data_IF_016731438965
#
_entry.id   IF_016731438965
#
_cell.length_a   1.000
_cell.length_b   1.000
_cell.length_c   1.000
_cell.angle_alpha   90.00
_cell.angle_beta   90.00
_cell.angle_gamma   90.00
#
_symmetry.space_group_name_H-M   'P 1'
#
loop_
_entity.id
_entity.type
_entity.pdbx_description
1 polymer ?
#
# COMPACT_ATOMS: atom_id res chain seq x y z
N UNK A 1 -32.55 -3.82 9.88
CA UNK A 1 -32.49 -5.43 10.26
C UNK A 1 -32.69 -4.83 12.26
N UNK A 2 -31.46 -4.49 12.78
CA UNK A 2 -30.91 -4.13 14.34
C UNK A 2 -31.92 -2.91 14.61
N UNK A 3 -32.33 -1.83 14.31
CA UNK A 3 -33.14 -0.89 14.17
C UNK A 3 -34.43 -1.79 14.46
N UNK A 4 -34.96 -2.11 13.62
CA UNK A 4 -36.30 -3.03 13.41
C UNK A 4 -36.41 -3.88 14.49
N UNK A 5 -35.19 -4.66 15.34
CA UNK A 5 -35.26 -5.59 16.46
C UNK A 5 -35.18 -4.61 17.74
N UNK A 6 -34.57 -3.36 17.61
CA UNK A 6 -34.41 -2.73 19.23
C UNK A 6 -35.81 -1.69 19.04
N UNK A 7 -37.08 -1.51 17.93
CA UNK A 7 -37.81 -0.77 18.45
C UNK A 7 -38.59 -2.34 18.68
N UNK A 8 -38.74 -3.22 17.86
CA UNK A 8 -39.72 -4.23 18.81
C UNK A 8 -39.79 -4.82 19.99
N UNK A 9 -38.40 -4.72 20.52
CA UNK A 9 -37.67 -4.91 22.21
C UNK A 9 -38.33 -3.64 22.80
N UNK A 10 -38.25 -2.74 22.70
CA UNK A 10 -38.98 -1.71 23.27
C UNK A 10 -40.35 -1.56 23.55
N UNK A 11 -40.95 -1.98 22.20
CA UNK A 11 -42.66 -1.73 22.17
C UNK A 11 -43.24 -2.93 23.42
N UNK A 12 -42.37 -4.26 23.57
CA UNK A 12 -42.44 -5.17 24.42
C UNK A 12 -42.21 -4.49 26.10
N UNK A 13 -43.44 -4.99 26.88
CA UNK A 13 -43.61 -4.83 28.14
C UNK A 13 -42.41 -6.09 28.48
N UNK A 14 -40.99 -5.54 28.65
CA UNK A 14 -39.61 -6.36 29.00
C UNK A 14 -39.87 -5.69 30.44
N UNK A 15 -39.04 -6.44 31.10
CA UNK A 15 -38.77 -6.52 32.76
C UNK A 15 -37.64 -5.82 32.31
N UNK A 16 -37.59 -4.79 33.46
CA UNK A 16 -36.06 -4.11 33.42
C UNK A 16 -34.48 -4.52 33.29
N UNK A 17 -34.61 -6.21 33.58
CA UNK A 17 -33.13 -6.62 33.07
C UNK A 17 -33.50 -6.91 31.82
N UNK A 18 -34.16 -7.23 30.73
CA UNK A 18 -34.30 -7.34 29.19
C UNK A 18 -33.68 -5.67 28.79
N UNK A 19 -34.21 -4.67 29.47
CA UNK A 19 -33.25 -3.17 29.02
C UNK A 19 -32.01 -2.75 29.23
N UNK A 20 -31.70 -3.63 30.17
CA UNK A 20 -30.40 -3.33 30.40
C UNK A 20 -29.95 -4.45 29.56
N UNK A 21 -29.99 -5.53 29.60
CA UNK A 21 -29.10 -6.56 28.63
C UNK A 21 -29.15 -6.13 26.73
N UNK A 22 -30.33 -5.48 26.66
CA UNK A 22 -30.07 -4.55 25.45
C UNK A 22 -29.20 -3.48 25.33
N UNK A 23 -29.65 -2.26 26.12
CA UNK A 23 -28.52 -1.49 26.52
C UNK A 23 -26.96 -2.17 26.11
N UNK A 24 -26.74 -2.73 27.09
CA UNK A 24 -25.05 -3.37 26.92
C UNK A 24 -25.11 -3.91 25.39
N UNK A 25 -25.75 -4.85 24.81
CA UNK A 25 -25.53 -5.39 23.63
C UNK A 25 -24.89 -4.41 22.45
N UNK A 26 -26.51 -2.89 22.78
CA UNK A 26 -26.17 -2.13 22.04
C UNK A 26 -24.43 -1.28 21.82
N UNK A 27 -24.67 -0.69 23.23
CA UNK A 27 -23.19 -0.44 23.73
C UNK A 27 -22.09 -1.15 23.35
N UNK A 28 -21.93 -2.46 23.35
CA UNK A 28 -20.40 -3.50 22.82
C UNK A 28 -20.53 -3.48 21.51
N UNK A 29 -21.89 -3.42 20.47
CA UNK A 29 -21.59 -3.15 18.83
C UNK A 29 -21.48 -1.95 18.99
N UNK A 30 -21.75 -1.02 19.58
CA UNK A 30 -21.42 0.54 19.42
C UNK A 30 -19.76 0.78 19.67
N UNK A 31 -19.10 0.05 20.53
CA UNK A 31 -17.83 -0.05 20.60
C UNK A 31 -16.92 -0.81 19.45
N UNK A 32 -17.66 -1.86 19.10
CA UNK A 32 -17.16 -2.36 18.14
C UNK A 32 -16.94 -1.86 17.10
N UNK A 33 -17.87 -0.95 16.60
CA UNK A 33 -18.13 -0.12 15.16
C UNK A 33 -16.87 1.21 15.16
N UNK A 34 -16.95 1.29 16.73
CA UNK A 34 -15.81 2.25 17.07
C UNK A 34 -13.94 2.16 16.88
N UNK A 35 -14.00 0.65 17.45
CA UNK A 35 -12.92 0.19 17.40
C UNK A 35 -12.54 -0.21 15.77
N UNK A 36 -13.66 -0.40 14.78
CA UNK A 36 -13.10 -0.84 13.57
C UNK A 36 -13.12 0.60 12.75
N UNK A 37 -12.98 1.42 13.15
CA UNK A 37 -14.02 2.98 12.58
C UNK A 37 -12.35 3.51 12.57
N UNK A 38 -11.53 3.31 14.10
CA UNK A 38 -10.50 3.60 14.40
C UNK A 38 -9.46 2.77 13.99
N UNK A 39 -9.28 1.41 13.29
CA UNK A 39 -8.84 0.67 13.20
C UNK A 39 -8.16 1.15 11.60
N UNK A 40 -9.79 1.40 11.16
CA UNK A 40 -9.84 1.92 9.41
C UNK A 40 -8.99 3.20 9.19
N UNK A 41 -8.86 3.77 10.29
CA UNK A 41 -7.66 5.04 10.08
C UNK A 41 -6.18 5.12 10.39
N UNK A 42 -6.13 3.39 10.70
CA UNK A 42 -4.43 3.47 10.70
C UNK A 42 -4.09 3.43 9.27
N UNK A 43 -2.75 3.64 9.13
CA UNK A 43 -1.95 3.48 7.81
C UNK A 43 -0.83 1.98 8.12
N UNK A 44 -1.30 1.21 7.91
CA UNK A 44 -0.40 0.07 7.96
C UNK A 44 0.48 0.09 6.88
N UNK A 45 1.57 -0.22 6.90
CA UNK A 45 3.13 -0.72 5.92
C UNK A 45 3.56 -1.89 6.05
N UNK A 46 3.01 -2.99 5.36
CA UNK A 46 3.60 -4.24 5.26
C UNK A 46 5.43 -4.51 3.91
N UNK A 47 6.08 -5.13 4.48
CA UNK A 47 7.23 -5.23 4.35
C UNK A 47 7.15 -6.98 3.44
N UNK A 48 6.81 -7.38 2.80
CA UNK A 48 7.48 -9.01 2.90
C UNK A 48 8.87 -8.82 2.54
N UNK A 49 9.35 -9.82 2.85
CA UNK A 49 10.43 -10.85 2.23
C UNK A 49 10.15 -11.08 1.09
N UNK A 50 10.90 -10.52 -0.69
CA UNK A 50 10.46 -11.02 -1.76
C UNK A 50 11.86 -11.61 -2.52
N UNK A 51 13.00 -11.80 -1.34
CA UNK A 51 14.15 -12.14 -1.82
C UNK A 51 14.96 -11.16 -2.66
N UNK A 52 15.06 -10.64 -3.80
CA UNK A 52 15.98 -9.77 -4.53
C UNK A 52 15.18 -8.71 -4.97
N UNK A 53 14.32 -8.98 -4.88
CA UNK A 53 12.81 -7.96 -5.29
C UNK A 53 12.41 -7.33 -4.32
N UNK A 54 11.77 -6.14 -4.14
CA UNK A 54 11.36 -5.43 -3.18
C UNK A 54 9.72 -5.32 -3.22
N UNK A 55 8.98 -5.26 -2.41
CA UNK A 55 7.68 -5.28 -2.54
C UNK A 55 7.22 -4.62 -0.87
N UNK A 56 6.11 -3.95 -1.29
CA UNK A 56 5.42 -3.34 -0.02
C UNK A 56 4.17 -3.01 -0.03
N UNK A 57 3.32 -3.22 0.99
CA UNK A 57 1.84 -3.04 0.44
C UNK A 57 1.97 -1.91 2.09
N UNK A 58 0.73 -0.88 1.06
CA UNK A 58 0.65 0.47 1.77
C UNK A 58 -1.35 0.31 1.97
N UNK A 59 -1.26 0.21 3.22
CA UNK A 59 -3.08 0.61 3.61
C UNK A 59 -3.57 2.28 4.21
N UNK A 60 -4.67 2.44 3.80
CA UNK A 60 -4.80 3.66 4.28
C UNK A 60 -6.61 3.76 4.52
N UNK A 61 -7.11 3.49 5.39
CA UNK A 61 -8.50 3.68 5.60
C UNK A 61 -8.69 2.21 4.25
N UNK A 62 -9.76 2.84 3.06
CA UNK A 62 -10.31 1.68 1.85
C UNK A 62 -8.79 1.25 0.74
N UNK A 63 -7.84 2.45 0.76
CA UNK A 63 -6.74 2.65 -0.16
C UNK A 63 -6.02 1.40 0.13
N UNK A 64 -5.34 0.48 -0.82
CA UNK A 64 -4.68 -0.34 -1.31
C UNK A 64 -3.84 -0.05 -2.25
N UNK A 65 -2.82 -0.27 -1.78
CA UNK A 65 -1.51 0.41 -2.83
C UNK A 65 -0.24 -0.62 -2.43
N UNK A 66 0.19 -1.45 -3.32
CA UNK A 66 1.44 -2.10 -3.55
C UNK A 66 2.58 -1.77 -4.08
N UNK A 67 3.48 -1.67 -3.32
CA UNK A 67 4.83 -1.03 -4.34
C UNK A 67 5.63 -2.62 -4.92
N UNK A 68 5.88 -2.66 -5.82
CA UNK A 68 7.22 -3.54 -6.31
C UNK A 68 8.24 -3.18 -6.98
N UNK A 69 9.46 -3.35 -6.74
CA UNK A 69 10.77 -3.33 -7.56
C UNK A 69 11.46 -4.32 -7.57
N UNK A 70 11.77 -4.63 -9.06
CA UNK A 70 12.58 -5.91 -9.47
C UNK A 70 14.10 -5.64 -9.72
N UNK A 71 14.50 -6.03 -9.06
CA UNK A 71 16.35 -5.97 -9.23
C UNK A 71 16.67 -6.38 -10.41
N UNK A 72 16.03 -6.59 -11.45
CA UNK A 72 16.92 -6.80 -12.53
C UNK A 72 15.38 -7.54 -13.82
N UNK A 73 14.95 -9.06 -13.41
CA UNK A 73 14.05 -9.48 -14.61
C UNK A 73 13.19 -10.07 -13.04
N UNK A 74 11.90 -9.01 -12.89
CA UNK A 74 10.68 -9.75 -12.50
C UNK A 74 10.24 -11.10 -12.97
N UNK A 75 10.19 -12.12 -11.55
CA UNK A 75 9.82 -13.68 -11.58
C UNK A 75 8.52 -13.85 -11.45
N UNK A 76 7.93 -14.59 -12.43
CA UNK A 76 6.29 -14.69 -12.04
C UNK A 76 6.27 -15.46 -10.37
N UNK A 77 7.60 -16.65 -10.12
CA UNK A 77 7.80 -16.56 -8.77
C UNK A 77 7.03 -15.31 -7.74
N UNK A 78 7.93 -14.33 -7.82
CA UNK A 78 7.80 -13.09 -7.10
C UNK A 78 6.13 -12.58 -7.11
N UNK A 79 5.75 -12.58 -8.11
CA UNK A 79 4.51 -12.41 -8.49
C UNK A 79 3.65 -12.76 -7.45
N UNK A 80 3.46 -14.31 -7.48
CA UNK A 80 3.48 -15.59 -6.70
C UNK A 80 3.05 -15.10 -5.12
N UNK A 81 4.38 -15.14 -5.09
CA UNK A 81 4.77 -14.83 -2.95
C UNK A 81 4.31 -13.42 -3.06
N UNK A 82 4.13 -12.21 -3.36
CA UNK A 82 3.37 -11.12 -3.33
C UNK A 82 1.62 -11.42 -2.82
N UNK A 83 1.50 -12.59 -4.42
CA UNK A 83 -0.56 -12.58 -4.01
C UNK A 83 -0.75 -13.57 -2.98
N UNK A 84 -0.01 -14.73 -2.30
CA UNK A 84 0.51 -15.33 -0.97
C UNK A 84 0.02 -14.28 0.08
N UNK A 85 1.36 -13.50 -0.04
CA UNK A 85 1.14 -12.62 1.09
C UNK A 85 0.37 -11.64 1.20
N UNK A 86 -0.44 -11.45 0.36
CA UNK A 86 -1.78 -10.40 -0.12
C UNK A 86 -2.72 -11.28 0.62
N UNK A 87 -2.91 -12.58 -0.20
CA UNK A 87 -4.22 -13.42 0.62
C UNK A 87 -3.96 -13.96 1.88
N UNK A 88 -2.90 -14.01 2.70
CA UNK A 88 -2.59 -14.12 3.92
C UNK A 88 -3.57 -13.04 4.75
N UNK A 89 -3.15 -11.66 4.10
CA UNK A 89 -3.70 -10.55 4.62
C UNK A 89 -5.02 -9.86 4.31
N UNK A 90 -5.50 -10.87 3.75
CA UNK A 90 -7.35 -10.90 3.40
C UNK A 90 -7.29 -9.89 2.41
N UNK A 91 -6.13 -9.39 1.18
CA UNK A 91 -6.00 -8.57 0.25
C UNK A 91 -6.62 -9.19 -0.73
N UNK A 92 -7.08 -9.35 -1.55
CA UNK A 92 -8.00 -9.56 -3.04
C UNK A 92 -8.03 -8.31 -3.98
N UNK A 93 -8.13 -7.36 -3.70
CA UNK A 93 -8.24 -6.37 -4.64
C UNK A 93 -6.99 -5.38 -3.95
N UNK A 94 -6.18 -4.68 -5.07
CA UNK A 94 -5.66 -3.71 -4.58
C UNK A 94 -6.06 -2.12 -5.17
N UNK A 95 -6.01 -1.21 -5.08
CA UNK A 95 -6.25 0.34 -6.21
C UNK A 95 -4.89 0.56 -6.71
N UNK A 96 -3.61 0.92 -6.55
CA UNK A 96 -2.62 0.79 -7.29
C UNK A 96 -1.54 -0.07 -7.03
N UNK A 97 -1.11 -1.27 -8.27
CA UNK A 97 0.25 -1.50 -7.89
C UNK A 97 1.09 -0.30 -8.82
N UNK A 98 2.23 0.49 -7.88
CA UNK A 98 3.22 0.88 -8.34
C UNK A 98 4.27 -0.05 -8.58
N UNK A 99 4.86 0.02 -10.23
CA UNK A 99 6.43 -0.51 -10.30
C UNK A 99 7.20 0.10 -10.52
N UNK A 100 8.27 -0.58 -9.91
CA UNK A 100 9.52 0.60 -10.43
C UNK A 100 10.13 -0.41 -11.49
N UNK A 101 10.26 -0.14 -12.64
CA UNK A 101 10.97 -0.98 -13.39
C UNK A 101 12.40 0.01 -13.92
N UNK A 102 13.34 0.46 -13.40
CA UNK A 102 14.23 1.35 -13.44
C UNK A 102 15.54 0.39 -13.93
N UNK A 103 15.24 -1.01 -13.25
CA UNK A 103 16.48 -2.16 -13.47
C UNK A 103 16.02 -3.20 -14.01
N UNK A 104 14.50 -3.03 -14.32
CA UNK A 104 14.34 -4.38 -15.86
C UNK A 104 14.84 -4.22 -16.75
N UNK A 105 15.49 -5.04 -17.50
CA UNK A 105 16.08 -5.62 -18.63
C UNK A 105 15.15 -6.03 -19.70
N UNK A 106 14.05 -6.97 -19.34
CA UNK A 106 13.52 -7.99 -20.36
C UNK A 106 12.22 -8.15 -19.26
N UNK A 107 11.11 -7.61 -20.15
CA UNK A 107 9.84 -8.00 -19.38
C UNK A 107 9.46 -9.92 -19.39
N UNK A 108 9.43 -10.03 -17.78
CA UNK A 108 8.97 -10.93 -17.71
C UNK A 108 7.34 -11.15 -16.88
N UNK A 109 6.24 -11.86 -17.51
CA UNK A 109 4.87 -11.68 -17.27
C UNK A 109 4.98 -11.96 -15.59
N UNK A 110 4.66 -11.07 -15.11
CA UNK A 110 4.37 -11.06 -13.21
C UNK A 110 3.29 -11.36 -13.33
N UNK A 111 2.97 -12.66 -12.58
CA UNK A 111 1.50 -13.45 -12.47
C UNK A 111 0.92 -12.84 -10.96
N UNK A 112 -0.22 -12.31 -10.88
CA UNK A 112 -0.67 -11.82 -9.39
C UNK A 112 -2.59 -12.46 -10.05
N UNK A 113 -3.01 -12.89 -9.08
CA UNK A 113 -4.54 -13.52 -9.20
C UNK A 113 -5.17 -12.32 -8.11
N UNK A 114 -4.92 -11.66 -7.64
CA UNK A 114 -5.10 -10.46 -6.51
C UNK A 114 -5.35 -9.55 -7.88
N UNK A 115 -6.45 -9.11 -7.72
CA UNK A 115 -7.68 -8.46 -8.57
C UNK A 115 -6.24 -6.53 -8.70
N UNK A 116 -6.01 -6.24 -9.42
CA UNK A 116 -5.61 -4.59 -9.71
C UNK A 116 -6.43 -3.49 -10.34
N UNK A 117 -6.81 -2.60 -9.89
CA UNK A 117 -7.33 -2.03 -10.46
C UNK A 117 -6.76 -0.98 -11.51
N UNK A 118 -5.44 -0.43 -11.23
CA UNK A 118 -4.51 0.36 -11.72
C UNK A 118 -3.18 -0.10 -11.57
N UNK A 119 -2.33 0.53 -12.96
CA UNK A 119 -0.97 0.20 -12.53
C UNK A 119 -0.26 1.39 -12.72
N UNK A 120 0.64 2.12 -11.65
CA UNK A 120 1.55 2.94 -12.06
C UNK A 120 2.46 2.94 -12.12
N UNK A 121 3.83 3.33 -13.36
CA UNK A 121 5.00 2.52 -13.51
C UNK A 121 5.48 3.86 -13.72
N UNK A 122 6.56 3.44 -12.77
CA UNK A 122 8.24 4.68 -12.90
C UNK A 122 9.26 3.54 -13.74
N UNK A 123 10.31 4.52 -14.11
CA UNK A 123 11.37 4.46 -15.03
C UNK A 123 11.58 4.61 -16.53
N UNK A 124 12.56 4.37 -16.68
CA UNK A 124 13.03 5.24 -18.17
C UNK A 124 12.34 4.35 -19.43
N UNK A 125 11.75 2.90 -18.92
CA UNK A 125 11.37 1.46 -19.87
C UNK A 125 9.54 1.77 -19.71
N UNK A 126 9.38 2.18 -18.52
CA UNK A 126 7.91 2.07 -17.95
C UNK A 126 6.88 1.92 -18.84
N UNK A 127 6.80 2.88 -19.66
CA UNK A 127 5.90 2.48 -21.23
C UNK A 127 5.67 1.28 -22.21
N UNK A 128 7.14 1.20 -22.46
CA UNK A 128 7.13 -0.47 -23.35
C UNK A 128 7.07 -1.44 -22.23
N UNK A 129 7.13 -1.79 -21.03
CA UNK A 129 7.71 -2.77 -20.58
C UNK A 129 6.14 -3.00 -19.36
N UNK A 130 5.81 -2.16 -18.96
CA UNK A 130 4.86 -2.47 -17.90
C UNK A 130 3.37 -3.19 -18.89
N UNK A 131 2.94 -3.25 -19.76
CA UNK A 131 1.90 -3.71 -20.29
C UNK A 131 2.41 -5.06 -20.27
N UNK A 132 3.46 -5.26 -20.19
CA UNK A 132 3.69 -7.11 -20.55
C UNK A 132 3.82 -7.61 -19.51
N UNK A 133 4.31 -6.48 -18.28
CA UNK A 133 4.45 -7.23 -17.29
C UNK A 133 3.18 -7.93 -16.13
N UNK A 134 2.17 -7.65 -16.56
CA UNK A 134 0.72 -8.57 -15.73
C UNK A 134 0.23 -8.66 -16.81
N UNK A 135 0.24 -10.11 -17.04
CA UNK A 135 -0.83 -11.14 -17.83
C UNK A 135 -2.49 -10.96 -17.46
N UNK A 136 -3.03 -10.68 -18.94
CA UNK A 136 -4.29 -10.45 -19.02
C UNK A 136 -4.70 -9.03 -18.37
N UNK A 137 -3.95 -8.44 -18.00
CA UNK A 137 -4.25 -7.40 -17.31
C UNK A 137 -5.25 -6.05 -18.30
N UNK A 138 -6.40 -6.20 -17.73
CA UNK A 138 -7.62 -4.81 -18.87
C UNK A 138 -7.45 -3.12 -18.00
N UNK A 139 -6.98 -3.22 -16.98
CA UNK A 139 -7.08 -1.64 -16.26
C UNK A 139 -6.17 -0.82 -17.21
N UNK A 140 -6.16 0.39 -16.58
CA UNK A 140 -5.31 1.35 -16.53
C UNK A 140 -4.11 1.14 -16.65
N UNK A 141 -3.07 1.23 -17.16
CA UNK A 141 -1.45 1.60 -17.02
C UNK A 141 -1.54 2.88 -17.24
N UNK A 142 -0.75 3.92 -16.22
CA UNK A 142 -0.06 4.65 -16.09
C UNK A 142 1.49 4.73 -16.24
N UNK A 143 1.92 5.70 -17.21
CA UNK A 143 3.67 5.39 -17.27
C UNK A 143 4.06 7.40 -16.40
N UNK A 144 4.66 7.20 -14.93
CA UNK A 144 4.49 8.16 -14.04
C UNK A 144 5.96 8.74 -15.07
N UNK A 145 5.62 9.87 -15.33
CA UNK A 145 6.66 11.29 -15.70
C UNK A 145 6.75 11.60 -14.31
N UNK A 146 7.95 12.74 -13.59
CA UNK A 146 7.95 13.58 -12.64
C UNK A 146 6.69 14.33 -12.77
N UNK A 147 5.82 13.60 -11.64
CA UNK A 147 4.37 14.28 -11.31
C UNK A 147 4.20 14.26 -10.22
N UNK A 148 3.05 14.70 -9.46
CA UNK A 148 2.28 14.79 -8.53
C UNK A 148 0.33 13.84 -8.67
N UNK A 149 0.31 13.15 -8.01
CA UNK A 149 -1.08 12.76 -8.54
C UNK A 149 -1.24 12.50 -6.68
N UNK A 150 -2.79 12.35 -6.97
CA UNK A 150 -3.75 12.45 -5.91
C UNK A 150 -4.86 11.46 -5.92
N UNK A 151 -4.88 10.70 -5.17
CA UNK A 151 -6.15 9.10 -5.36
C UNK A 151 -7.04 10.22 -4.40
N UNK A 152 -8.57 9.51 -4.78
CA UNK A 152 -9.68 9.60 -4.41
C UNK A 152 -9.48 9.62 -2.95
N UNK A 153 -9.21 9.26 -2.04
CA UNK A 153 -9.51 9.14 -0.70
C UNK A 153 -7.85 10.04 0.32
N UNK A 154 -7.21 11.31 -0.67
CA UNK A 154 -6.80 12.04 -0.44
C UNK A 154 -4.98 11.51 -0.20
N UNK A 155 -4.99 10.57 -0.31
CA UNK A 155 -3.29 9.83 -0.78
C UNK A 155 -2.77 11.06 -1.88
N UNK A 156 -1.25 11.08 -1.53
CA UNK A 156 -0.74 11.60 -3.07
C UNK A 156 0.73 10.63 -3.13
N UNK A 157 0.66 10.50 -4.70
CA UNK A 157 1.98 10.26 -4.95
C UNK A 157 2.66 10.81 -5.56
N UNK A 158 3.78 11.27 -5.32
CA UNK A 158 5.12 12.36 -5.62
C UNK A 158 6.21 11.59 -6.36
N UNK A 159 6.63 11.50 -7.57
CA UNK A 159 7.59 11.27 -8.07
C UNK A 159 8.43 11.87 -8.65
N UNK A 160 9.69 11.63 -8.86
CA UNK A 160 10.62 12.19 -10.06
C UNK A 160 11.16 11.57 -11.08
N UNK A 161 10.03 10.42 -11.69
CA UNK A 161 10.48 9.32 -12.21
C UNK A 161 11.48 8.04 -12.15
N UNK A 162 12.08 8.28 -10.87
CA UNK A 162 12.92 6.91 -10.38
C UNK A 162 12.46 6.74 -8.55
N UNK A 163 12.54 7.44 -8.08
CA UNK A 163 11.83 7.76 -6.43
C UNK A 163 10.76 8.18 -6.69
N UNK A 164 9.85 7.05 -5.61
CA UNK A 164 7.95 7.71 -5.03
C UNK A 164 8.29 8.04 -3.36
N UNK A 165 7.13 8.86 -3.74
CA UNK A 165 6.90 9.82 -1.86
C UNK A 165 5.02 9.30 -2.15
N UNK A 166 4.58 8.44 -1.46
CA UNK A 166 3.35 8.08 -1.07
C UNK A 166 2.91 8.69 -0.19
N UNK A 167 1.76 9.38 0.49
CA UNK A 167 1.80 9.91 1.89
C UNK A 167 0.31 10.78 1.73
N UNK A 168 -0.05 10.98 2.94
CA UNK A 168 -1.71 12.02 3.53
C UNK A 168 -0.86 12.52 4.54
N UNK A 169 -1.57 13.36 5.02
CA UNK A 169 -1.55 14.95 5.62
C UNK A 169 0.13 15.00 6.49
N UNK A 170 0.36 14.52 7.61
CA UNK A 170 1.52 14.57 8.22
C UNK A 170 2.69 13.30 8.20
N UNK A 171 1.78 12.21 7.39
CA UNK A 171 2.80 11.13 7.27
C UNK A 171 3.44 10.81 5.97
N UNK A 172 4.10 10.03 5.36
CA UNK A 172 4.68 9.71 3.92
C UNK A 172 5.40 8.72 4.43
N UNK A 173 5.82 7.56 3.14
CA UNK A 173 6.92 6.65 3.11
C UNK A 173 7.45 6.89 1.46
N UNK A 174 8.75 6.79 1.50
CA UNK A 174 9.91 7.20 0.86
C UNK A 174 10.54 5.88 0.33
N UNK A 175 10.15 6.05 -1.42
CA UNK A 175 10.01 4.70 -2.29
C UNK A 175 11.40 4.95 -2.22
N UNK A 176 12.90 4.31 -2.27
CA UNK A 176 13.94 4.87 -2.63
C UNK A 176 14.08 4.27 -4.55
N UNK A 177 14.93 4.91 -5.16
CA UNK A 177 14.77 5.06 -6.66
C UNK A 177 16.42 5.04 -7.04
N UNK A 178 17.13 4.97 -8.50
CA UNK A 178 18.61 5.16 -8.36
C UNK A 178 18.77 6.92 -8.36
N UNK A 179 17.33 7.97 -8.45
CA UNK A 179 17.27 8.77 -8.11
C UNK A 179 16.86 9.68 -6.97
N UNK A 180 17.68 10.00 -6.09
CA UNK A 180 16.54 10.44 -4.59
C UNK A 180 16.24 12.13 -5.25
N UNK A 181 14.96 12.07 -4.50
CA UNK A 181 14.53 13.98 -4.21
C UNK A 181 15.59 14.48 -3.98
N UNK A 182 15.28 15.84 -4.27
CA UNK A 182 16.72 17.09 -4.07
C UNK A 182 17.14 17.12 -2.44
N UNK A 183 17.65 17.85 -1.99
CA UNK A 183 17.87 18.48 -0.94
C UNK A 183 16.67 19.45 -0.45
N UNK A 184 15.92 19.72 0.67
CA UNK A 184 14.90 20.11 1.58
C UNK A 184 14.00 18.80 1.79
N UNK A 185 13.63 18.28 1.30
CA UNK A 185 12.32 17.32 1.20
C UNK A 185 12.35 17.30 2.90
N UNK A 186 11.31 17.11 3.87
CA UNK A 186 10.96 17.03 5.11
C UNK A 186 11.03 15.47 5.55
N UNK A 187 11.37 15.14 7.01
CA UNK A 187 11.63 13.58 7.33
C UNK A 187 10.49 13.05 6.88
N UNK A 188 11.07 11.61 6.07
CA UNK A 188 9.69 10.90 6.32
C UNK A 188 9.14 9.94 7.22
N UNK A 189 7.94 9.81 7.49
CA UNK A 189 7.74 8.48 8.63
C UNK A 189 8.74 7.64 8.55
N UNK A 190 8.02 6.87 6.98
CA UNK A 190 8.89 5.57 6.32
C UNK A 190 9.64 5.63 5.05
N UNK A 191 10.96 4.95 5.59
CA UNK A 191 11.59 5.03 4.45
C UNK A 191 11.81 3.18 3.62
N UNK A 192 11.40 3.06 2.55
CA UNK A 192 11.24 1.59 2.04
C UNK A 192 12.76 1.11 1.06
N UNK A 193 14.06 0.46 0.81
CA UNK A 193 15.03 0.49 -0.20
C UNK A 193 15.16 -1.05 -0.26
N UNK A 194 15.32 -1.23 -1.55
CA UNK A 194 15.82 -2.32 -2.28
C UNK A 194 17.27 -3.26 -1.30
N UNK A 195 17.03 -4.82 -1.22
CA UNK A 195 17.83 -5.69 -0.63
C UNK A 195 19.21 -5.09 -1.06
N UNK A 196 19.71 -4.42 -2.48
CA UNK A 196 20.69 -3.92 -3.04
C UNK A 196 20.85 -2.29 -2.56
N UNK A 197 20.26 -2.08 -1.64
CA UNK A 197 20.35 -0.87 -1.06
C UNK A 197 21.66 -0.48 -0.28
N UNK A 198 21.85 -1.35 0.55
CA UNK A 198 23.51 -1.06 0.91
C UNK A 198 24.25 -0.91 0.09
N UNK A 199 24.75 -1.34 -0.88
CA UNK A 199 25.65 -1.55 -2.19
C UNK A 199 25.85 -0.76 -3.44
N UNK A 200 24.34 0.19 -3.19
CA UNK A 200 24.38 1.06 -4.01
C UNK A 200 23.10 2.49 -3.74
N UNK A 201 22.52 2.35 -2.59
CA UNK A 201 21.57 3.82 -3.15
C UNK A 201 21.26 4.44 -1.72
N UNK A 202 21.81 4.14 -0.53
CA UNK A 202 21.78 5.24 0.15
C UNK A 202 22.81 4.73 1.50
N UNK A 203 23.87 5.75 1.39
CA UNK A 203 24.41 6.42 2.39
C UNK A 203 23.96 5.79 3.71
N UNK A 204 24.92 6.07 4.38
CA UNK A 204 23.92 6.21 6.13
C UNK A 204 23.85 7.82 6.17
N UNK A 205 25.01 8.47 5.30
CA UNK A 205 24.26 9.67 5.33
C UNK A 205 23.02 10.32 4.69
N UNK A 206 22.61 9.68 3.77
CA UNK A 206 21.26 9.65 3.38
C UNK A 206 20.17 9.26 4.24
N UNK A 207 20.16 8.36 4.70
CA UNK A 207 19.57 8.33 6.31
C UNK A 207 19.62 8.96 7.45
N UNK A 208 20.65 9.78 7.88
CA UNK A 208 20.85 10.63 8.64
C UNK A 208 20.05 12.07 8.00
N UNK A 209 20.21 12.09 6.85
CA UNK A 209 19.55 13.64 6.48
C UNK A 209 18.21 13.24 6.29
N UNK A 210 17.18 12.22 5.93
CA UNK A 210 16.19 12.25 6.03
C UNK A 210 15.12 11.77 7.28
N UNK A 211 16.42 11.52 8.14
CA UNK A 211 14.94 10.66 9.39
C UNK A 211 14.64 10.30 9.83
N UNK A 212 14.07 8.89 8.48
CA UNK A 212 12.83 8.46 8.89
C UNK A 212 12.67 7.94 9.89
N UNK A 213 11.27 7.87 10.90
CA UNK A 213 10.85 7.14 12.31
C UNK A 213 11.17 5.51 11.94
N UNK A 214 10.80 5.15 10.90
CA UNK A 214 11.06 3.73 10.40
C UNK A 214 12.08 3.57 8.76
N UNK A 215 12.72 2.53 8.91
CA UNK A 215 13.36 2.23 7.66
C UNK A 215 13.49 0.83 7.27
N UNK A 216 12.65 0.80 6.18
CA UNK A 216 12.75 -0.89 5.81
C UNK A 216 13.42 -1.45 4.65
N UNK A 217 14.32 -2.48 4.75
CA UNK A 217 15.26 -3.31 3.71
C UNK A 217 14.57 -4.36 3.28
N UNK A 218 14.55 -4.30 2.55
CA UNK A 218 14.13 -5.66 1.74
C UNK A 218 15.42 -6.43 1.25
#
# INVERSE_FOLDING_TARGET
YYIGVAVFCFKRKWERKGKYLLAGVIFAGAILLLAEWAAYRETVLLAPDLGADTGTVLMSGDAKIVYYKSSGIPSAASGRELDSILGYHGIFDIDVLLLNLEEVKKPVPFEMDTRIKEIWAVGGKAETLAPFLIKDFKGTVRNLSPSRLRLKNGLTVITNGSALRVGKGSWDVYFAGNKNFGEGDSPHTAWVGGSNGFRRGVSEKELDRLRPEAAVYG
#
